data_IF_048254290412
#
_entry.id   IF_048254290412
#
_cell.length_a   1.000
_cell.length_b   1.000
_cell.length_c   1.000
_cell.angle_alpha   90.00
_cell.angle_beta   90.00
_cell.angle_gamma   90.00
#
_symmetry.space_group_name_H-M   'P 1'
#
loop_
_entity.id
_entity.type
_entity.pdbx_description
1 polymer ?
#
# COMPACT_ATOMS: atom_id res chain seq x y z
N UNK A 1 -44.56 45.00 -1.89
CA UNK A 1 -43.64 44.74 -3.40
C UNK A 1 -44.99 43.82 -3.86
N UNK A 2 -45.03 43.31 -5.35
CA UNK A 2 -46.25 42.51 -5.15
C UNK A 2 -45.64 41.33 -5.29
N UNK A 3 -46.13 39.81 -5.09
CA UNK A 3 -45.74 38.50 -4.86
C UNK A 3 -44.62 38.07 -5.82
N UNK A 4 -44.82 38.81 -6.70
CA UNK A 4 -44.21 38.48 -8.22
C UNK A 4 -42.54 39.44 -8.11
N UNK A 5 -42.51 40.52 -7.98
CA UNK A 5 -41.56 41.30 -7.28
C UNK A 5 -40.34 40.61 -6.52
N UNK A 6 -41.03 39.74 -5.13
CA UNK A 6 -40.85 39.24 -4.49
C UNK A 6 -40.34 37.64 -4.83
N UNK A 7 -40.51 36.94 -5.40
CA UNK A 7 -40.15 36.17 -6.00
C UNK A 7 -38.77 36.35 -6.81
N UNK A 8 -38.92 37.23 -8.08
CA UNK A 8 -38.26 37.72 -8.63
C UNK A 8 -36.58 37.99 -7.70
N UNK A 9 -36.80 38.39 -6.87
CA UNK A 9 -36.02 39.11 -5.94
C UNK A 9 -35.39 37.99 -5.50
N UNK A 10 -36.10 36.71 -4.82
CA UNK A 10 -36.20 35.59 -4.11
C UNK A 10 -34.93 34.55 -5.45
N UNK A 11 -35.44 34.95 -6.73
CA UNK A 11 -34.52 33.79 -7.38
C UNK A 11 -33.16 34.52 -8.20
N UNK A 12 -32.72 35.71 -7.80
CA UNK A 12 -31.68 36.92 -8.08
C UNK A 12 -31.22 36.42 -7.09
N UNK A 13 -31.51 36.85 -5.76
CA UNK A 13 -30.63 35.75 -4.66
C UNK A 13 -30.12 34.84 -4.71
N UNK A 14 -30.81 33.76 -5.06
CA UNK A 14 -30.89 32.53 -5.31
C UNK A 14 -29.29 32.27 -6.20
N UNK A 15 -29.57 33.02 -7.46
CA UNK A 15 -28.70 32.68 -8.18
C UNK A 15 -27.33 33.29 -7.75
N UNK A 16 -27.22 34.72 -7.27
CA UNK A 16 -26.01 35.01 -6.90
C UNK A 16 -25.44 34.17 -5.79
N UNK A 17 -25.78 33.76 -4.77
CA UNK A 17 -25.52 32.16 -3.69
C UNK A 17 -24.90 31.35 -4.67
N UNK A 18 -25.63 30.50 -5.44
CA UNK A 18 -25.25 29.52 -6.43
C UNK A 18 -23.90 29.82 -7.19
N UNK A 19 -23.72 31.02 -7.80
CA UNK A 19 -22.75 31.51 -8.64
C UNK A 19 -21.76 31.50 -7.27
N UNK A 20 -21.59 32.64 -6.71
CA UNK A 20 -20.99 32.92 -5.26
C UNK A 20 -20.38 31.49 -4.85
N UNK A 21 -20.25 30.51 -4.30
CA UNK A 21 -20.42 29.50 -4.08
C UNK A 21 -19.77 28.90 -4.93
N UNK A 22 -19.97 28.67 -6.32
CA UNK A 22 -19.12 27.80 -7.33
C UNK A 22 -18.13 28.93 -7.94
N UNK A 23 -18.35 30.01 -7.53
CA UNK A 23 -16.86 30.29 -7.11
C UNK A 23 -15.94 30.60 -6.32
N UNK A 24 -16.31 30.48 -5.42
CA UNK A 24 -16.01 30.65 -4.27
C UNK A 24 -15.44 28.94 -3.75
N UNK A 25 -16.05 27.76 -4.27
CA UNK A 25 -15.44 26.80 -4.70
C UNK A 25 -14.32 26.54 -5.58
N UNK A 26 -14.64 27.19 -7.45
CA UNK A 26 -13.29 27.18 -7.73
C UNK A 26 -12.03 27.82 -7.47
N UNK A 27 -12.21 28.82 -6.37
CA UNK A 27 -11.20 29.79 -6.52
C UNK A 27 -10.35 29.83 -4.95
N UNK A 28 -11.32 29.26 -4.11
CA UNK A 28 -11.24 29.10 -2.63
C UNK A 28 -9.74 28.37 -2.45
N UNK A 29 -8.77 28.62 -1.69
CA UNK A 29 -7.65 27.88 -1.33
C UNK A 29 -7.77 26.85 -0.11
N UNK A 30 -8.15 25.97 -0.46
CA UNK A 30 -9.07 24.86 0.39
C UNK A 30 -9.58 23.72 -0.40
N UNK A 31 -9.35 22.43 -0.09
CA UNK A 31 -9.36 21.07 -0.54
C UNK A 31 -11.11 20.60 0.16
N UNK A 32 -11.89 21.50 0.84
CA UNK A 32 -13.28 21.16 1.02
C UNK A 32 -14.48 21.71 0.34
N UNK A 33 -14.10 22.47 -0.47
CA UNK A 33 -15.41 22.74 -2.27
C UNK A 33 -15.17 22.76 -2.94
N UNK A 34 -13.86 21.65 -3.42
CA UNK A 34 -13.47 21.37 -4.66
C UNK A 34 -14.10 19.64 -4.94
N UNK A 35 -14.67 18.90 -3.75
CA UNK A 35 -15.88 17.71 -4.19
C UNK A 35 -16.79 18.35 -4.86
N UNK A 36 -17.51 19.26 -4.79
CA UNK A 36 -18.76 20.03 -5.31
C UNK A 36 -18.39 19.84 -6.94
N UNK A 37 -17.26 19.89 -7.22
CA UNK A 37 -16.96 19.93 -8.65
C UNK A 37 -16.50 19.11 -9.20
N UNK A 38 -16.55 17.54 -8.24
CA UNK A 38 -15.90 16.14 -9.16
C UNK A 38 -17.03 15.99 -10.19
N UNK A 39 -16.71 15.42 -11.58
CA UNK A 39 -17.69 14.79 -12.53
C UNK A 39 -18.49 13.77 -11.78
N UNK A 40 -17.58 12.97 -11.14
CA UNK A 40 -18.07 12.17 -10.52
C UNK A 40 -17.23 11.43 -9.15
N UNK A 41 -17.66 10.08 -8.96
CA UNK A 41 -16.81 9.27 -7.76
C UNK A 41 -15.03 9.21 -8.03
N UNK A 42 -14.31 9.33 -7.75
CA UNK A 42 -13.02 8.94 -8.29
C UNK A 42 -12.81 7.36 -7.78
N UNK A 43 -11.78 6.75 -8.39
CA UNK A 43 -11.57 5.30 -8.06
C UNK A 43 -11.03 5.15 -6.25
N UNK A 44 -11.10 4.01 -6.34
CA UNK A 44 -10.64 3.27 -4.71
C UNK A 44 -9.37 3.82 -4.24
N UNK A 45 -8.63 3.84 -5.37
CA UNK A 45 -7.12 4.57 -5.21
C UNK A 45 -6.90 5.83 -4.88
N UNK A 46 -7.76 6.43 -5.65
CA UNK A 46 -7.15 8.35 -5.50
C UNK A 46 -7.92 9.03 -4.77
N UNK A 47 -9.61 8.57 -4.21
CA UNK A 47 -10.24 9.44 -3.29
C UNK A 47 -9.84 10.37 -2.31
N UNK A 48 -8.57 9.75 -1.19
CA UNK A 48 -8.12 10.42 -0.84
C UNK A 48 -7.33 12.10 -0.91
N UNK A 49 -7.24 11.88 -2.21
CA UNK A 49 -6.25 13.09 -2.90
C UNK A 49 -7.63 13.61 -3.65
N UNK A 50 -9.10 13.41 -3.97
CA UNK A 50 -9.48 14.19 -4.99
C UNK A 50 -9.89 15.59 -4.29
N UNK A 51 -9.41 16.34 -3.38
CA UNK A 51 -9.05 17.34 -3.52
C UNK A 51 -8.53 18.26 -4.22
N UNK A 52 -6.84 17.62 -4.72
CA UNK A 52 -6.02 18.28 -5.14
C UNK A 52 -5.85 17.65 -6.40
N UNK A 53 -7.25 18.71 -7.26
CA UNK A 53 -7.71 18.52 -8.51
C UNK A 53 -6.06 18.34 -9.30
N UNK A 54 -5.42 19.47 -8.98
CA UNK A 54 -3.86 20.28 -9.48
C UNK A 54 -2.88 18.72 -9.71
N UNK A 55 -2.98 18.13 -8.81
CA UNK A 55 -2.20 16.60 -8.72
C UNK A 55 -2.58 16.01 -10.08
N UNK A 56 -3.82 16.10 -10.92
CA UNK A 56 -3.63 14.99 -11.43
C UNK A 56 -3.50 15.94 -13.24
N UNK A 57 -4.27 17.40 -12.65
CA UNK A 57 -4.63 18.11 -13.98
C UNK A 57 -4.16 19.35 -13.84
N UNK A 58 -3.91 19.93 -15.15
CA UNK A 58 -3.47 21.60 -15.42
C UNK A 58 -3.99 21.99 -15.28
N UNK A 59 -4.57 23.60 -14.94
CA UNK A 59 -5.23 24.46 -14.87
C UNK A 59 -5.15 24.64 -16.24
N UNK A 60 -6.78 24.89 -16.63
CA UNK A 60 -7.32 25.08 -18.17
C UNK A 60 -6.61 23.99 -19.44
N UNK A 61 -5.53 23.11 -19.47
CA UNK A 61 -4.99 22.27 -20.08
C UNK A 61 -5.38 21.06 -19.89
N UNK A 62 -6.02 20.50 -19.24
CA UNK A 62 -6.47 19.04 -18.61
C UNK A 62 -5.90 18.09 -17.75
N UNK A 63 -5.84 16.27 -18.35
CA UNK A 63 -4.90 15.82 -17.61
C UNK A 63 -3.71 15.60 -17.97
N UNK A 64 -2.43 15.49 -17.11
CA UNK A 64 -1.37 15.56 -17.52
C UNK A 64 -0.63 13.58 -17.38
N UNK A 65 0.03 13.52 -18.41
CA UNK A 65 0.27 11.38 -18.12
C UNK A 65 1.64 11.66 -17.19
N UNK A 66 2.82 12.53 -16.90
CA UNK A 66 3.68 12.73 -16.17
C UNK A 66 2.66 12.86 -14.69
N UNK A 67 1.82 13.45 -14.41
CA UNK A 67 0.93 13.24 -13.51
C UNK A 67 0.96 11.59 -12.51
N UNK A 68 0.63 11.08 -13.50
CA UNK A 68 0.63 9.46 -13.04
C UNK A 68 1.71 8.89 -12.64
N UNK A 69 2.99 9.49 -13.70
CA UNK A 69 4.43 8.48 -13.42
C UNK A 69 5.29 9.52 -12.41
N UNK A 70 4.68 10.95 -11.55
CA UNK A 70 5.22 11.41 -10.49
C UNK A 70 5.25 10.62 -9.23
N UNK A 71 3.80 9.83 -9.01
CA UNK A 71 3.72 8.61 -8.13
C UNK A 71 3.86 7.30 -8.47
N UNK A 72 3.49 6.68 -9.59
CA UNK A 72 3.32 5.38 -9.78
C UNK A 72 4.70 5.01 -10.41
N UNK A 73 6.05 5.80 -10.83
CA UNK A 73 7.55 5.01 -11.83
C UNK A 73 8.11 4.51 -11.36
N UNK A 74 8.20 4.55 -9.54
CA UNK A 74 9.06 3.90 -8.83
C UNK A 74 8.71 2.27 -8.62
N UNK A 75 7.23 2.55 -8.58
CA UNK A 75 7.03 0.92 -8.38
C UNK A 75 6.79 0.24 -10.01
N UNK A 76 6.18 1.33 -11.27
CA UNK A 76 6.66 0.27 -12.02
C UNK A 76 7.88 -0.47 -12.38
N UNK A 77 8.71 0.58 -12.08
CA UNK A 77 10.21 0.15 -12.19
C UNK A 77 10.91 -1.16 -11.21
N UNK A 78 10.03 -1.06 -9.73
CA UNK A 78 10.74 -2.03 -8.82
C UNK A 78 9.68 -3.18 -9.22
N UNK A 79 8.45 -3.42 -9.63
CA UNK A 79 7.88 -4.28 -10.88
C UNK A 79 8.32 -4.84 -11.89
N UNK A 80 9.21 -4.09 -12.47
CA UNK A 80 10.75 -4.59 -13.34
C UNK A 80 9.07 -4.86 -14.75
N UNK A 81 8.48 -3.65 -14.35
CA UNK A 81 6.63 -3.43 -15.84
C UNK A 81 6.85 -3.86 -16.76
N UNK A 82 6.10 -5.22 -17.17
CA UNK A 82 6.08 -5.61 -17.72
C UNK A 82 5.31 -5.53 -19.33
N UNK A 83 4.94 -4.01 -19.17
CA UNK A 83 4.62 -3.60 -20.09
C UNK A 83 5.20 -2.11 -20.39
N UNK A 84 6.35 -1.41 -20.23
CA UNK A 84 7.26 -0.46 -20.11
C UNK A 84 6.95 0.60 -21.77
N UNK A 85 7.07 1.75 -21.43
CA UNK A 85 7.15 2.26 -22.87
C UNK A 85 8.18 2.05 -23.89
N UNK A 86 9.16 1.29 -23.73
CA UNK A 86 10.12 1.07 -24.77
C UNK A 86 9.72 0.09 -25.34
N UNK A 87 8.47 -0.96 -24.85
CA UNK A 87 7.72 -2.43 -25.69
C UNK A 87 6.90 -1.42 -26.69
N UNK A 88 6.26 -0.44 -26.49
CA UNK A 88 5.60 0.64 -27.44
C UNK A 88 6.08 1.69 -28.24
N UNK A 89 7.11 1.91 -27.95
CA UNK A 89 8.05 2.35 -28.73
C UNK A 89 9.06 1.51 -29.56
N UNK A 90 8.44 0.64 -29.77
CA UNK A 90 9.05 -0.45 -31.12
C UNK A 90 8.14 -0.07 -32.36
N UNK A 91 8.51 0.39 -33.49
CA UNK A 91 7.53 0.48 -34.80
C UNK A 91 6.63 -0.69 -35.24
N UNK A 92 7.46 -2.05 -34.84
CA UNK A 92 6.26 -3.44 -34.74
C UNK A 92 5.25 -3.42 -34.08
N UNK A 93 5.06 -2.51 -33.43
CA UNK A 93 3.51 -2.87 -32.42
C UNK A 93 2.52 -1.43 -32.90
N UNK A 94 3.33 -0.81 -34.44
CA UNK A 94 2.10 0.36 -34.56
C UNK A 94 0.09 -0.19 -35.05
N UNK A 95 0.59 -1.68 -35.49
CA UNK A 95 -0.92 -1.73 -35.72
C UNK A 95 -1.48 -2.41 -34.44
N UNK A 96 -0.66 -3.08 -33.86
CA UNK A 96 -1.84 -3.35 -32.49
C UNK A 96 -2.06 -1.89 -31.60
N UNK A 97 -1.31 -0.90 -31.64
CA UNK A 97 -1.73 0.48 -30.73
C UNK A 97 -2.71 1.18 -31.94
N UNK A 98 -3.22 0.65 -32.97
CA UNK A 98 -4.05 1.63 -33.27
C UNK A 98 -5.33 0.92 -33.53
N UNK A 99 -5.42 -0.89 -32.59
CA UNK A 99 -6.63 -1.37 -32.08
C UNK A 99 -6.55 -0.55 -30.18
N UNK A 100 -5.51 -0.28 -29.61
CA UNK A 100 -5.56 -0.28 -28.04
C UNK A 100 -4.47 1.05 -28.08
N UNK A 101 -4.46 2.07 -27.70
CA UNK A 101 -3.41 2.78 -27.18
C UNK A 101 -3.40 2.71 -26.11
N UNK A 102 -2.13 1.57 -26.01
CA UNK A 102 -1.47 1.23 -24.73
C UNK A 102 -0.02 2.25 -24.08
N UNK A 103 0.32 3.02 -24.87
CA UNK A 103 1.25 4.73 -24.75
C UNK A 103 0.94 5.30 -22.99
N UNK A 104 -0.65 5.34 -23.23
CA UNK A 104 -1.20 6.50 -22.50
C UNK A 104 -1.77 5.61 -21.32
N UNK A 105 -1.48 5.85 -20.02
CA UNK A 105 -2.33 5.37 -18.53
C UNK A 105 -3.73 5.48 -18.86
N UNK A 106 -4.63 6.85 -19.42
CA UNK A 106 -5.90 6.82 -19.25
C UNK A 106 -6.36 6.20 -20.47
N UNK A 107 -5.68 5.27 -21.06
CA UNK A 107 -6.50 4.42 -22.05
C UNK A 107 -7.31 3.67 -21.26
N UNK A 108 -6.61 2.60 -20.38
CA UNK A 108 -6.67 1.95 -19.00
C UNK A 108 -7.28 2.55 -17.64
N UNK A 109 -6.72 3.57 -17.83
CA UNK A 109 -7.45 4.03 -16.05
C UNK A 109 -8.10 5.10 -16.13
N UNK A 110 -9.27 5.40 -15.73
CA UNK A 110 -9.84 6.36 -16.00
C UNK A 110 -10.65 6.90 -14.73
N UNK A 111 -10.16 8.07 -14.22
CA UNK A 111 -10.79 8.45 -12.99
C UNK A 111 -11.89 9.11 -13.34
N UNK A 112 -13.07 9.33 -12.00
CA UNK A 112 -14.70 10.03 -12.21
C UNK A 112 -15.66 8.69 -13.27
N UNK A 113 -14.76 7.76 -13.35
CA UNK A 113 -16.19 7.05 -13.90
C UNK A 113 -16.25 5.68 -12.96
N UNK A 114 -16.48 5.68 -12.26
CA UNK A 114 -16.77 5.03 -10.96
C UNK A 114 -17.98 3.66 -11.11
N UNK A 115 -18.72 3.95 -12.28
CA UNK A 115 -19.96 2.67 -13.12
C UNK A 115 -19.20 2.34 -14.16
N UNK A 116 -17.82 2.27 -14.49
CA UNK A 116 -16.63 1.51 -15.57
C UNK A 116 -15.69 1.35 -15.11
N UNK A 117 -15.29 1.43 -13.51
CA UNK A 117 -14.32 1.29 -12.71
C UNK A 117 -14.33 -0.37 -11.89
N UNK A 118 -13.46 -1.36 -12.60
CA UNK A 118 -13.66 -2.68 -12.47
C UNK A 118 -12.61 -2.92 -11.60
N UNK A 119 -12.41 -3.78 -10.80
CA UNK A 119 -11.30 -4.26 -9.79
C UNK A 119 -10.09 -3.46 -10.55
N UNK A 120 -9.26 -3.46 -9.20
CA UNK A 120 -7.97 -2.86 -9.78
C UNK A 120 -7.58 -1.56 -10.43
N UNK A 121 -9.09 -0.53 -10.35
CA UNK A 121 -9.40 0.62 -10.61
C UNK A 121 -8.97 0.76 -12.59
N UNK A 122 -9.27 -0.64 -13.13
CA UNK A 122 -9.15 -0.66 -14.30
C UNK A 122 -10.64 -0.12 -15.11
N UNK A 123 -10.55 0.70 -15.95
CA UNK A 123 -12.20 1.31 -16.83
C UNK A 123 -12.28 0.33 -18.28
N UNK A 124 -11.21 -0.60 -18.83
CA UNK A 124 -11.58 -1.10 -19.72
C UNK A 124 -12.21 -2.64 -20.09
N UNK A 125 -12.96 -2.90 -20.49
CA UNK A 125 -13.54 -4.29 -20.53
C UNK A 125 -12.30 -5.40 -20.25
N UNK A 126 -12.54 -6.70 -19.78
CA UNK A 126 -11.05 -7.87 -19.41
C UNK A 126 -10.79 -8.31 -20.69
N UNK A 127 -11.46 -8.46 -21.63
CA UNK A 127 -10.59 -8.29 -22.86
C UNK A 127 -9.83 -7.92 -23.96
N UNK A 128 -9.53 -6.95 -23.07
CA UNK A 128 -8.56 -5.61 -23.45
C UNK A 128 -6.90 -5.86 -24.14
N UNK A 129 -6.57 -7.90 -22.97
CA UNK A 129 -5.38 -8.46 -23.50
C UNK A 129 -5.67 -9.09 -25.08
N UNK A 130 -6.80 -9.67 -25.28
CA UNK A 130 -6.73 -10.07 -26.41
C UNK A 130 -6.48 -9.38 -28.06
N UNK A 131 -6.78 -8.20 -27.76
CA UNK A 131 -6.57 -7.29 -28.43
C UNK A 131 -5.22 -7.06 -29.64
N UNK A 132 -4.20 -7.97 -28.48
CA UNK A 132 -3.03 -7.99 -29.02
C UNK A 132 -2.31 -9.48 -28.56
N UNK A 133 -2.78 -10.10 -28.06
CA UNK A 133 -2.34 -11.50 -27.66
C UNK A 133 -3.89 -12.84 -28.41
N UNK A 134 -4.17 -12.36 -29.27
CA UNK A 134 -5.34 -13.12 -30.06
C UNK A 134 -4.46 -14.51 -30.39
N UNK A 135 -3.59 -14.23 -31.09
CA UNK A 135 -2.07 -14.87 -31.42
C UNK A 135 -2.15 -16.31 -30.03
N UNK A 136 -1.81 -16.17 -29.22
CA UNK A 136 -1.27 -16.96 -28.52
C UNK A 136 -2.70 -18.11 -28.10
N UNK A 137 -3.57 -17.65 -27.95
CA UNK A 137 -5.34 -18.22 -28.13
C UNK A 137 -4.94 -19.27 -29.38
N UNK A 138 -5.01 -19.03 -30.41
CA UNK A 138 -5.05 -19.58 -31.64
C UNK A 138 -3.75 -20.62 -31.73
N UNK A 139 -2.53 -20.21 -31.41
CA UNK A 139 -1.43 -20.70 -31.71
C UNK A 139 -0.53 -22.22 -30.58
N UNK A 140 -1.45 -21.27 -29.32
CA UNK A 140 -0.27 -21.94 -28.07
C UNK A 140 -1.78 -23.31 -28.14
N UNK A 141 -1.51 -24.57 -27.95
CA UNK A 141 -2.48 -25.63 -27.48
C UNK A 141 -2.60 -25.77 -26.24
N UNK A 142 -1.76 -25.17 -25.11
CA UNK A 142 -1.83 -24.58 -23.57
C UNK A 142 -3.00 -23.94 -23.66
N UNK A 143 -3.36 -23.27 -24.06
CA UNK A 143 -4.03 -22.20 -24.36
C UNK A 143 -6.11 -21.79 -25.18
N UNK A 144 -5.95 -23.21 -25.68
CA UNK A 144 -6.65 -23.00 -27.10
C UNK A 144 -7.87 -23.16 -26.01
N UNK A 145 -8.00 -23.75 -24.81
CA UNK A 145 -9.21 -23.57 -24.53
C UNK A 145 -9.43 -22.53 -22.86
N UNK A 146 -9.00 -21.68 -23.10
CA UNK A 146 -9.00 -20.32 -22.45
C UNK A 146 -9.81 -19.57 -23.07
N UNK A 147 -10.87 -18.71 -22.35
CA UNK A 147 -11.78 -17.34 -22.80
C UNK A 147 -10.91 -16.09 -22.93
N UNK A 148 -11.46 -15.64 -24.21
CA UNK A 148 -10.69 -14.58 -25.03
C UNK A 148 -10.39 -13.52 -23.61
N UNK A 149 -11.12 -13.40 -22.19
CA UNK A 149 -11.36 -12.72 -20.93
C UNK A 149 -11.40 -12.95 -20.06
N UNK A 150 -10.52 -13.92 -20.21
CA UNK A 150 -9.84 -15.20 -18.97
C UNK A 150 -8.03 -14.67 -18.56
N UNK A 151 -7.64 -13.91 -19.18
CA UNK A 151 -6.12 -13.46 -18.93
C UNK A 151 -5.79 -13.07 -17.79
N UNK A 152 -6.07 -12.01 -17.66
CA UNK A 152 -6.25 -10.75 -16.44
C UNK A 152 -6.51 -11.46 -15.04
N UNK A 153 -6.71 -12.94 -15.19
CA UNK A 153 -7.30 -13.63 -13.60
C UNK A 153 -6.30 -13.78 -12.55
N UNK A 154 -5.83 -13.77 -11.12
CA UNK A 154 -5.03 -13.88 -10.11
C UNK A 154 -4.39 -15.23 -10.27
N UNK A 155 -3.06 -15.44 -10.72
CA UNK A 155 -2.28 -16.18 -11.09
C UNK A 155 -1.95 -16.92 -12.31
N UNK A 156 -2.69 -16.01 -13.02
CA UNK A 156 -2.53 -16.38 -14.74
C UNK A 156 -1.44 -14.76 -15.37
N UNK A 157 -1.93 -14.19 -15.25
CA UNK A 157 -1.22 -12.72 -16.27
C UNK A 157 -1.50 -11.30 -15.50
N UNK A 158 -0.65 -10.93 -15.20
CA UNK A 158 -0.86 -9.48 -14.76
C UNK A 158 -0.18 -8.26 -15.81
N UNK A 159 -0.21 -6.99 -15.88
CA UNK A 159 -0.27 -6.21 -16.95
C UNK A 159 1.12 -5.49 -16.82
N UNK A 160 1.28 -5.21 -15.30
CA UNK A 160 2.54 -5.13 -14.76
C UNK A 160 3.41 -5.30 -13.98
N UNK A 161 2.86 -6.16 -13.18
CA UNK A 161 4.09 -6.89 -12.35
C UNK A 161 3.67 -8.61 -12.58
N UNK A 162 4.66 -9.30 -13.55
CA UNK A 162 4.53 -10.76 -13.37
C UNK A 162 5.55 -11.56 -12.59
N UNK A 163 6.14 -10.60 -11.32
CA UNK A 163 7.32 -11.36 -10.94
C UNK A 163 7.10 -12.42 -10.44
N UNK A 164 5.93 -12.75 -10.09
CA UNK A 164 5.77 -14.19 -9.52
C UNK A 164 4.92 -15.24 -10.45
N UNK A 165 4.76 -14.81 -11.75
CA UNK A 165 4.00 -15.58 -12.87
C UNK A 165 5.01 -15.84 -14.01
N UNK A 166 5.90 -15.72 -14.04
CA UNK A 166 7.29 -15.67 -15.22
C UNK A 166 7.47 -17.53 -14.99
N UNK A 167 7.64 -18.07 -16.24
CA UNK A 167 7.65 -19.17 -16.23
C UNK A 167 8.83 -20.07 -15.49
N UNK A 168 10.08 -19.25 -15.57
CA UNK A 168 10.90 -19.88 -15.09
C UNK A 168 11.35 -19.49 -13.34
N UNK A 169 10.25 -18.61 -12.70
CA UNK A 169 9.74 -18.52 -11.32
C UNK A 169 8.94 -19.75 -11.36
N UNK A 170 7.59 -19.83 -11.89
CA UNK A 170 6.78 -21.28 -11.52
C UNK A 170 7.44 -22.06 -11.61
N UNK A 171 8.15 -22.94 -12.50
CA UNK A 171 9.02 -24.27 -12.91
C UNK A 171 10.18 -24.27 -11.71
N UNK A 172 10.96 -23.16 -10.93
CA UNK A 172 11.81 -23.01 -10.04
C UNK A 172 11.18 -23.52 -8.38
N UNK A 173 9.58 -23.44 -8.43
CA UNK A 173 8.86 -23.34 -7.26
C UNK A 173 7.54 -24.51 -7.62
N UNK A 174 8.11 -25.37 -8.46
CA UNK A 174 6.62 -26.33 -8.99
C UNK A 174 6.59 -27.78 -7.99
N UNK A 175 7.39 -28.11 -7.38
CA UNK A 175 7.69 -28.97 -6.23
C UNK A 175 7.40 -29.04 -5.12
N UNK A 176 7.39 -27.56 -4.71
CA UNK A 176 7.14 -27.25 -3.38
C UNK A 176 5.68 -27.79 -2.64
N UNK A 177 6.05 -28.06 -1.76
CA UNK A 177 4.72 -28.13 -0.73
C UNK A 177 3.72 -27.25 0.00
N UNK A 178 2.94 -27.15 -0.16
CA UNK A 178 1.79 -26.23 0.79
C UNK A 178 2.35 -25.21 1.66
N UNK A 179 3.08 -26.25 2.50
CA UNK A 179 3.66 -25.69 3.90
C UNK A 179 5.55 -25.67 3.92
N UNK A 180 6.07 -24.66 3.44
CA UNK A 180 7.70 -25.14 3.54
C UNK A 180 8.02 -25.70 4.65
N UNK A 181 9.27 -26.35 4.66
CA UNK A 181 10.22 -26.60 5.53
C UNK A 181 10.22 -25.81 7.04
N UNK A 182 10.84 -24.96 6.11
CA UNK A 182 11.26 -23.66 7.07
C UNK A 182 10.22 -22.68 6.90
N UNK A 183 9.31 -22.52 7.97
CA UNK A 183 8.54 -21.25 7.94
C UNK A 183 8.45 -20.52 8.61
N UNK A 184 9.43 -19.76 8.39
CA UNK A 184 10.02 -18.23 8.50
C UNK A 184 10.28 -17.18 7.74
N UNK A 185 9.40 -16.23 8.21
CA UNK A 185 10.17 -14.76 7.29
C UNK A 185 11.53 -14.14 7.86
N UNK A 186 11.37 -12.79 7.09
CA UNK A 186 12.59 -11.87 7.02
C UNK A 186 12.35 -11.34 8.94
N UNK A 187 13.51 -11.78 9.49
CA UNK A 187 13.67 -11.22 10.87
C UNK A 187 14.83 -9.33 11.09
N UNK A 188 14.42 -8.57 11.84
CA UNK A 188 15.04 -7.53 11.99
C UNK A 188 16.57 -8.48 12.94
N UNK A 189 17.33 -8.58 12.28
CA UNK A 189 18.40 -8.23 13.49
C UNK A 189 18.27 -6.77 14.40
N UNK A 190 18.55 -7.38 15.82
CA UNK A 190 18.52 -6.46 16.77
C UNK A 190 19.29 -5.70 16.69
N UNK A 191 19.78 -4.52 16.42
CA UNK A 191 20.89 -3.43 15.82
C UNK A 191 21.89 -3.78 17.44
N UNK A 192 23.14 -3.83 17.26
CA UNK A 192 24.15 -3.99 18.65
C UNK A 192 24.10 -2.75 19.21
N UNK A 193 23.62 -2.24 20.03
CA UNK A 193 23.71 -0.74 20.91
C UNK A 193 24.69 -0.84 21.62
N UNK A 194 25.54 -0.45 21.60
CA UNK A 194 26.91 -0.28 22.39
C UNK A 194 26.72 0.97 23.48
N UNK A 195 26.48 -0.24 25.11
CA UNK A 195 25.92 0.53 25.68
C UNK A 195 26.37 1.45 26.64
N UNK A 196 27.41 2.44 25.97
CA UNK A 196 27.25 4.16 26.36
C UNK A 196 26.19 4.91 25.98
N UNK A 197 25.55 4.64 24.96
CA UNK A 197 24.33 5.65 24.34
C UNK A 197 22.81 5.00 25.31
N UNK A 198 23.14 4.10 26.27
CA UNK A 198 21.48 3.53 26.59
C UNK A 198 20.94 4.64 28.13
N UNK A 199 19.70 5.72 27.47
CA UNK A 199 19.52 6.30 28.39
C UNK A 199 18.74 5.52 29.68
N UNK A 200 17.91 6.38 30.61
CA UNK A 200 17.38 6.06 32.02
C UNK A 200 16.52 7.18 32.12
N UNK A 201 15.34 6.80 32.59
CA UNK A 201 14.36 7.55 33.35
C UNK A 201 15.22 9.07 34.21
N UNK A 202 16.57 8.89 34.35
CA UNK A 202 16.85 9.56 35.08
C UNK A 202 17.66 10.76 34.56
N UNK A 203 17.77 10.61 32.95
CA UNK A 203 18.98 10.84 31.95
C UNK A 203 17.57 11.88 31.25
N UNK A 204 16.52 11.64 31.39
CA UNK A 204 15.02 12.47 30.46
C UNK A 204 15.11 14.07 31.03
N UNK A 205 15.72 14.53 28.99
CA UNK A 205 15.94 16.06 29.13
C UNK A 205 14.76 16.96 29.10
N UNK A 206 13.19 16.74 29.26
CA UNK A 206 12.03 17.14 29.05
C UNK A 206 12.18 17.84 30.14
N UNK A 207 11.27 19.55 29.83
CA UNK A 207 11.77 20.54 31.02
C UNK A 207 10.72 20.48 31.87
N UNK A 208 11.02 20.52 33.26
CA UNK A 208 10.30 20.37 34.47
C UNK A 208 8.93 20.55 34.83
N UNK A 209 8.37 21.50 33.40
CA UNK A 209 7.20 22.02 33.53
C UNK A 209 6.60 20.72 32.47
N UNK A 210 7.07 20.01 32.11
CA UNK A 210 6.38 18.66 31.04
C UNK A 210 6.70 17.58 31.81
N UNK A 211 7.33 17.50 32.42
CA UNK A 211 8.46 16.39 33.13
C UNK A 211 7.71 16.37 34.51
N UNK A 212 6.55 16.75 34.84
CA UNK A 212 5.55 16.72 36.76
C UNK A 212 5.65 15.70 37.45
N UNK A 213 5.71 15.95 38.35
CA UNK A 213 5.41 14.51 39.54
C UNK A 213 3.72 14.04 39.38
N UNK A 214 3.67 14.45 38.73
CA UNK A 214 2.24 13.27 38.59
C UNK A 214 2.71 11.62 38.32
N UNK A 215 1.38 11.15 38.71
CA UNK A 215 1.63 9.46 38.62
C UNK A 215 2.44 9.32 37.20
N UNK A 216 1.23 9.83 36.32
CA UNK A 216 1.24 9.68 34.58
C UNK A 216 2.68 10.19 33.84
N UNK A 217 3.24 10.74 34.54
CA UNK A 217 4.49 11.64 33.66
C UNK A 217 5.41 9.93 34.58
N UNK A 218 5.31 9.73 35.33
CA UNK A 218 6.47 8.46 35.69
C UNK A 218 6.25 7.23 34.58
N UNK A 219 4.70 6.75 34.42
CA UNK A 219 4.38 5.86 33.51
C UNK A 219 5.23 6.56 32.02
N UNK A 220 4.95 7.45 31.55
CA UNK A 220 4.90 7.77 30.07
C UNK A 220 7.11 7.67 30.18
N UNK A 221 7.57 7.95 31.14
CA UNK A 221 9.33 7.96 31.08
C UNK A 221 9.46 6.67 31.53
N UNK A 222 8.92 5.85 31.62
CA UNK A 222 9.39 4.45 31.88
C UNK A 222 8.83 4.13 31.02
N UNK A 223 7.46 4.38 29.94
CA UNK A 223 7.76 3.67 28.37
C UNK A 223 8.57 4.16 27.93
N UNK A 224 9.12 5.31 27.76
CA UNK A 224 9.96 5.73 26.62
C UNK A 224 11.44 4.93 27.26
N UNK A 225 11.84 4.69 28.16
CA UNK A 225 13.26 4.55 29.10
C UNK A 225 13.26 2.80 28.48
N UNK A 226 12.19 2.21 28.56
CA UNK A 226 11.92 1.53 27.74
C UNK A 226 11.94 0.84 26.31
N UNK A 227 12.34 1.96 25.89
CA UNK A 227 12.07 1.84 24.11
C UNK A 227 13.46 1.45 23.80
N UNK A 228 13.54 0.89 22.21
CA UNK A 228 14.79 1.37 21.61
C UNK A 228 15.66 2.67 21.14
N UNK A 229 14.84 3.65 20.81
CA UNK A 229 15.04 4.86 20.92
C UNK A 229 15.96 5.37 22.51
N UNK A 230 15.54 4.68 23.88
CA UNK A 230 15.83 5.54 24.68
C UNK A 230 17.25 4.49 24.40
N UNK A 231 17.33 3.28 24.39
CA UNK A 231 18.56 2.57 24.10
C UNK A 231 19.64 3.09 23.23
N UNK A 232 19.19 3.51 22.53
CA UNK A 232 20.18 3.96 21.58
C UNK A 232 20.22 5.88 21.30
N UNK A 233 20.34 6.32 22.39
CA UNK A 233 20.71 7.60 23.05
C UNK A 233 19.66 8.77 22.38
N UNK A 234 18.36 8.29 22.20
CA UNK A 234 17.24 8.98 21.52
C UNK A 234 16.56 10.04 22.94
N UNK A 235 16.87 11.23 23.34
CA UNK A 235 15.76 11.81 24.65
C UNK A 235 15.34 12.55 24.20
N UNK A 236 14.20 13.22 24.84
CA UNK A 236 13.13 14.03 24.78
C UNK A 236 13.66 15.24 23.95
N UNK A 237 14.45 16.01 24.04
CA UNK A 237 14.73 16.81 23.40
C UNK A 237 14.75 16.45 21.86
N UNK A 238 15.66 15.11 21.28
CA UNK A 238 15.48 14.41 20.30
C UNK A 238 14.36 14.47 19.23
N UNK A 239 13.37 14.87 19.81
CA UNK A 239 12.40 14.42 19.03
C UNK A 239 11.35 15.69 19.54
N UNK A 240 11.28 16.11 20.81
CA UNK A 240 10.55 17.44 20.83
C UNK A 240 10.87 18.94 20.77
N UNK A 241 12.15 19.23 20.61
CA UNK A 241 12.93 20.11 20.06
C UNK A 241 12.83 20.45 18.49
N UNK A 242 12.56 21.60 18.14
CA UNK A 242 12.21 22.06 16.88
C UNK A 242 13.86 21.45 15.89
N UNK A 243 13.96 20.93 14.97
CA UNK A 243 15.04 20.99 14.32
C UNK A 243 15.42 21.46 13.34
N UNK A 244 16.50 22.50 12.95
CA UNK A 244 16.41 23.66 11.91
C UNK A 244 15.84 22.79 10.54
N UNK A 245 15.08 23.49 10.12
CA UNK A 245 14.67 22.63 8.46
C UNK A 245 15.58 23.75 7.66
N UNK A 246 15.44 23.10 6.59
CA UNK A 246 16.71 23.47 5.25
C UNK A 246 16.60 24.79 5.02
N UNK A 247 15.49 25.56 5.63
CA UNK A 247 15.23 27.35 5.07
C UNK A 247 14.81 28.09 6.17
N UNK A 248 15.31 27.67 7.00
CA UNK A 248 15.25 28.63 8.40
C UNK A 248 16.78 29.38 8.87
N UNK A 249 16.58 30.70 8.70
CA UNK A 249 17.89 31.12 9.39
C UNK A 249 18.27 30.83 10.38
N UNK A 250 19.45 29.98 10.76
CA UNK A 250 20.03 30.19 12.04
C UNK A 250 19.42 31.08 13.31
N UNK A 251 18.37 30.21 14.01
CA UNK A 251 18.10 31.11 15.00
C UNK A 251 19.20 30.50 16.03
N UNK A 252 19.25 31.52 17.12
CA UNK A 252 20.02 31.74 18.18
C UNK A 252 20.08 30.42 19.25
N UNK A 253 20.66 29.78 19.38
CA UNK A 253 20.90 28.36 20.16
C UNK A 253 19.80 29.21 21.70
N UNK A 254 18.84 29.56 22.16
CA UNK A 254 18.69 30.03 23.44
C UNK A 254 17.10 30.01 23.23
N UNK A 255 16.21 30.02 21.90
CA UNK A 255 14.91 29.66 21.81
C UNK A 255 14.47 28.49 20.97
N UNK A 256 14.93 27.29 21.09
CA UNK A 256 13.84 26.60 20.69
C UNK A 256 12.84 25.97 21.48
N UNK A 257 11.85 26.60 20.40
CA UNK A 257 10.20 26.03 21.27
C UNK A 257 10.44 24.78 21.59
N UNK A 258 9.89 24.27 22.50
CA UNK A 258 9.41 22.74 22.99
C UNK A 258 8.12 22.62 21.88
N UNK A 259 8.39 22.01 21.31
CA UNK A 259 7.06 21.11 20.75
C UNK A 259 6.23 19.82 20.98
N UNK A 260 4.98 20.33 21.65
CA UNK A 260 4.11 18.62 22.06
C UNK A 260 3.62 17.49 20.88
N UNK A 261 3.83 18.80 19.54
CA UNK A 261 3.34 17.73 18.09
C UNK A 261 4.07 17.40 17.78
N UNK A 262 5.40 16.09 17.49
CA UNK A 262 6.24 16.29 16.79
C UNK A 262 6.11 15.75 15.22
N UNK A 263 6.93 16.16 14.69
CA UNK A 263 6.26 16.28 13.01
C UNK A 263 7.04 15.38 12.32
N UNK A 264 6.31 14.62 11.62
CA UNK A 264 6.62 13.65 11.16
C UNK A 264 8.03 13.19 10.47
N UNK A 265 8.47 14.33 9.85
CA UNK A 265 9.79 14.83 9.70
C UNK A 265 11.08 14.43 10.50
N UNK A 266 10.41 14.76 11.59
CA UNK A 266 11.85 13.75 12.72
C UNK A 266 11.44 12.28 12.73
N UNK A 267 10.86 11.82 12.78
CA UNK A 267 10.56 10.55 12.22
C UNK A 267 11.78 9.90 11.16
N UNK A 268 11.30 10.45 9.84
CA UNK A 268 11.78 11.02 8.35
C UNK A 268 13.55 10.99 8.86
N UNK A 269 13.79 11.40 9.65
CA UNK A 269 15.57 11.85 9.94
C UNK A 269 16.23 10.88 9.96
N UNK A 270 15.87 9.40 10.90
CA UNK A 270 16.30 8.71 10.89
C UNK A 270 15.71 6.62 9.98
N UNK A 271 14.26 6.92 9.88
CA UNK A 271 13.56 6.09 9.78
C UNK A 271 12.82 6.68 7.96
N UNK A 272 13.54 7.14 7.10
CA UNK A 272 13.36 7.74 5.96
C UNK A 272 12.66 6.65 4.57
N UNK A 273 13.10 5.53 4.88
CA UNK A 273 12.00 4.51 3.97
C UNK A 273 10.88 4.23 4.83
N UNK A 274 10.55 3.96 5.74
CA UNK A 274 9.20 3.73 6.63
C UNK A 274 8.40 5.09 6.25
N UNK A 275 9.31 6.48 6.31
CA UNK A 275 8.28 7.73 6.21
C UNK A 275 8.14 7.79 4.32
N UNK A 276 9.20 7.30 3.63
CA UNK A 276 8.42 7.49 2.34
C UNK A 276 7.78 6.78 1.90
N UNK A 277 7.47 5.21 2.38
CA UNK A 277 6.50 4.47 2.10
C UNK A 277 5.21 4.40 2.30
N UNK A 278 5.38 5.12 3.59
CA UNK A 278 4.34 5.06 4.76
C UNK A 278 3.31 6.47 3.43
N UNK A 279 3.50 7.33 3.19
CA UNK A 279 3.76 8.47 1.96
C UNK A 279 2.89 7.85 0.84
N UNK A 280 3.37 6.61 0.26
CA UNK A 280 3.02 5.98 -0.61
C UNK A 280 1.79 5.35 -0.50
N UNK A 281 1.48 4.72 0.65
CA UNK A 281 0.07 4.49 1.06
C UNK A 281 -0.71 4.86 1.32
N UNK A 282 -2.22 4.23 1.27
CA UNK A 282 -3.69 4.74 1.29
C UNK A 282 -3.62 5.79 3.09
N UNK A 283 -2.75 5.02 3.61
CA UNK A 283 -2.80 5.81 5.04
C UNK A 283 -1.84 6.87 5.28
N UNK A 284 -1.17 7.72 4.40
CA UNK A 284 -0.02 8.62 4.19
C UNK A 284 -0.11 9.43 2.78
N UNK A 285 -0.99 9.16 2.14
CA UNK A 285 -0.93 9.46 0.64
C UNK A 285 -1.50 10.90 0.99
N UNK A 286 -2.17 11.26 1.73
CA UNK A 286 -2.79 12.59 2.07
C UNK A 286 -1.61 13.81 2.50
N UNK A 287 -0.93 13.18 3.01
CA UNK A 287 0.14 13.91 3.72
C UNK A 287 1.30 14.70 2.78
N UNK A 288 1.43 13.52 1.79
CA UNK A 288 2.14 13.56 0.42
C UNK A 288 1.03 15.00 -0.42
N UNK A 289 -0.01 14.89 -0.25
CA UNK A 289 -0.39 15.68 -0.89
C UNK A 289 -1.08 16.83 -0.34
N UNK A 290 -0.37 17.20 0.95
CA UNK A 290 -0.35 18.52 1.85
C UNK A 290 -2.05 18.74 2.25
N UNK A 291 -2.37 17.16 2.47
CA UNK A 291 -3.39 17.45 3.03
C UNK A 291 -4.02 17.09 4.28
N UNK A 292 -4.60 17.46 5.35
CA UNK A 292 -5.09 17.11 6.45
C UNK A 292 -4.94 15.48 6.88
N UNK A 293 -4.16 14.49 7.84
CA UNK A 293 -4.06 13.04 7.79
C UNK A 293 -5.52 12.47 7.28
N UNK A 294 -5.33 11.27 7.20
CA UNK A 294 -6.45 10.72 7.19
C UNK A 294 -7.26 10.02 8.40
N UNK A 295 -8.57 10.32 8.48
CA UNK A 295 -9.44 9.66 9.41
C UNK A 295 -10.49 8.31 8.82
N UNK A 296 -10.79 7.04 9.79
CA UNK A 296 -11.23 6.03 9.71
C UNK A 296 -13.00 6.64 8.72
N UNK A 297 -12.94 8.04 9.54
CA UNK A 297 -14.32 8.36 8.90
C UNK A 297 -14.57 8.82 7.42
N UNK A 298 -13.23 8.77 6.51
CA UNK A 298 -13.14 9.46 5.69
C UNK A 298 -13.43 8.05 4.83
N UNK A 299 -13.20 7.07 5.38
CA UNK A 299 -12.79 5.32 4.99
C UNK A 299 -14.16 4.73 4.10
N UNK A 300 -13.91 4.57 3.07
CA UNK A 300 -14.83 3.40 2.36
C UNK A 300 -15.45 2.16 2.49
N UNK A 301 -14.68 1.13 3.72
CA UNK A 301 -15.00 0.02 4.47
C UNK A 301 -15.51 0.34 5.52
N UNK A 302 -15.91 -0.71 6.08
CA UNK A 302 -16.60 -0.77 7.79
C UNK A 302 -15.57 -0.22 8.43
N UNK A 303 -15.35 0.37 9.67
CA UNK A 303 -14.56 1.01 10.35
C UNK A 303 -15.63 1.42 12.01
N UNK A 304 -14.87 0.62 12.89
CA UNK A 304 -15.38 1.11 14.20
C UNK A 304 -16.03 2.64 14.10
N UNK A 305 -17.13 3.03 14.41
CA UNK A 305 -17.59 4.19 14.83
C UNK A 305 -16.85 5.53 16.04
N UNK A 306 -16.09 4.19 16.60
CA UNK A 306 -15.70 5.32 17.78
C UNK A 306 -13.78 5.78 17.18
N UNK A 307 -13.93 5.32 16.52
CA UNK A 307 -12.63 5.50 15.84
C UNK A 307 -12.65 6.37 14.94
N UNK A 308 -13.73 7.25 14.02
CA UNK A 308 -13.82 7.76 13.23
C UNK A 308 -13.65 9.19 12.72
N UNK A 309 -12.87 9.73 14.37
CA UNK A 309 -12.54 11.13 14.69
C UNK A 309 -10.54 11.04 14.81
N UNK A 310 -10.03 9.74 14.81
CA UNK A 310 -8.32 9.09 14.80
C UNK A 310 -7.61 9.55 13.85
N UNK A 311 -6.68 10.76 13.92
CA UNK A 311 -6.38 10.71 12.68
C UNK A 311 -5.11 9.44 12.74
N UNK A 312 -4.47 9.34 10.97
CA UNK A 312 -3.79 8.28 10.94
C UNK A 312 -2.60 9.21 10.44
N UNK A 313 -1.35 9.09 11.82
CA UNK A 313 0.07 9.45 11.32
C UNK A 313 0.86 8.64 12.14
N UNK A 314 2.28 8.85 12.05
CA UNK A 314 3.27 7.85 12.48
C UNK A 314 2.45 7.01 14.32
N UNK A 315 2.10 7.62 15.27
CA UNK A 315 1.43 7.45 16.24
C UNK A 315 0.13 6.47 16.07
N UNK A 316 -1.04 6.70 15.14
CA UNK A 316 -1.73 5.92 15.07
C UNK A 316 -1.60 4.51 15.49
N UNK A 317 -0.21 3.72 14.68
CA UNK A 317 -0.17 2.41 14.73
C UNK A 317 0.63 1.86 16.23
N UNK A 318 1.71 2.56 16.22
CA UNK A 318 2.58 2.59 17.26
C UNK A 318 2.68 3.71 18.23
N UNK A 319 2.35 4.15 19.27
CA UNK A 319 1.91 5.29 19.55
C UNK A 319 3.31 5.62 20.69
N UNK A 320 3.87 6.67 20.21
CA UNK A 320 4.46 7.12 21.26
C UNK A 320 4.14 7.23 23.06
N UNK A 321 4.76 7.22 24.02
CA UNK A 321 6.19 6.69 23.83
C UNK A 321 6.61 5.43 24.04
N UNK A 322 5.78 4.47 23.57
CA UNK A 322 5.87 3.13 24.15
C UNK A 322 6.56 2.92 22.54
N UNK A 323 6.23 3.04 21.41
CA UNK A 323 6.27 2.56 19.93
C UNK A 323 6.05 0.82 20.36
N UNK A 324 5.03 0.20 20.69
CA UNK A 324 5.03 -1.27 20.73
C UNK A 324 4.75 -1.67 19.74
N UNK A 325 5.33 -2.00 18.53
CA UNK A 325 5.36 -3.19 17.39
C UNK A 325 4.29 -4.20 17.65
N UNK A 326 4.20 -4.62 18.43
CA UNK A 326 4.13 -6.31 19.09
C UNK A 326 2.21 -5.76 19.00
N UNK A 327 1.82 -4.19 19.18
CA UNK A 327 0.34 -3.79 19.44
C UNK A 327 0.18 -3.33 17.95
N UNK A 328 1.06 -2.78 17.42
CA UNK A 328 1.03 -2.35 16.23
C UNK A 328 0.82 -3.17 15.37
N UNK A 329 0.78 -4.66 15.72
CA UNK A 329 1.65 -5.85 14.29
C UNK A 329 -0.38 -6.27 13.89
N UNK A 330 -1.29 -6.15 15.46
CA UNK A 330 -2.14 -6.29 15.21
C UNK A 330 -3.17 -5.57 15.67
N UNK A 331 -3.53 -5.72 17.10
CA UNK A 331 -4.47 -4.65 17.80
C UNK A 331 -5.19 -3.25 17.32
N UNK A 332 -4.07 -2.64 16.76
CA UNK A 332 -3.76 -0.78 16.42
C UNK A 332 -4.60 -0.82 15.08
N UNK A 333 -4.03 -1.88 14.09
CA UNK A 333 -5.47 -2.21 13.08
C UNK A 333 -6.67 -2.57 13.29
N UNK A 334 -7.03 -3.60 13.86
CA UNK A 334 -8.48 -3.76 14.65
C UNK A 334 -9.03 -2.90 15.55
N UNK A 335 -8.51 -1.63 15.84
CA UNK A 335 -8.82 -0.84 16.53
C UNK A 335 -10.19 0.29 15.97
N UNK A 336 -9.62 0.46 14.52
CA UNK A 336 -9.94 1.24 13.73
C UNK A 336 -10.74 0.35 12.97
N UNK A 337 -10.62 -1.04 12.12
CA UNK A 337 -10.79 -1.78 11.36
C UNK A 337 -11.90 -2.83 11.59
N UNK A 338 -13.34 -2.74 11.56
CA UNK A 338 -14.73 -3.47 11.47
C UNK A 338 -15.28 -3.93 10.18
N UNK A 339 -14.87 -4.39 9.18
CA UNK A 339 -14.65 -5.16 8.07
C UNK A 339 -14.66 -6.43 8.36
N UNK A 340 -15.07 -7.11 7.34
CA UNK A 340 -15.44 -9.15 7.94
C UNK A 340 -14.06 -9.37 7.62
N UNK A 341 -13.71 -9.11 6.66
CA UNK A 341 -11.99 -9.77 6.51
C UNK A 341 -10.65 -9.22 7.31
N UNK A 342 -10.82 -8.44 8.57
CA UNK A 342 -10.31 -7.66 9.41
C UNK A 342 -10.62 -8.19 10.99
N UNK A 343 -11.58 -8.88 10.96
CA UNK A 343 -12.62 -9.17 11.93
C UNK A 343 -12.36 -11.15 12.22
N UNK A 344 -12.21 -11.48 10.51
CA UNK A 344 -12.15 -13.04 10.53
C UNK A 344 -11.15 -13.19 10.68
N UNK A 345 -10.00 -12.41 10.72
CA UNK A 345 -8.09 -12.90 11.56
C UNK A 345 -8.01 -13.52 12.69
N UNK A 346 -8.92 -13.34 14.06
CA UNK A 346 -8.47 -13.68 15.10
C UNK A 346 -8.95 -15.04 14.94
N UNK A 347 -9.53 -15.72 14.10
CA UNK A 347 -9.82 -16.87 13.93
C UNK A 347 -9.17 -17.78 13.36
N UNK A 348 -7.86 -17.21 12.88
CA UNK A 348 -7.41 -17.76 11.71
C UNK A 348 -6.29 -18.81 12.14
N UNK A 349 -5.44 -19.84 11.36
CA UNK A 349 -3.92 -20.59 11.78
C UNK A 349 -3.07 -19.26 11.91
N UNK A 350 -3.15 -18.06 10.88
CA UNK A 350 -1.99 -17.06 10.73
C UNK A 350 -1.81 -16.68 12.43
N UNK A 351 -3.33 -15.87 12.79
CA UNK A 351 -3.39 -15.41 13.96
C UNK A 351 -2.64 -16.32 15.19
N UNK A 352 -3.31 -17.65 15.29
CA UNK A 352 -2.53 -18.57 16.27
C UNK A 352 -0.92 -18.70 15.78
N UNK A 353 -0.36 -18.60 15.08
CA UNK A 353 1.11 -18.06 14.62
C UNK A 353 1.58 -17.08 15.06
N UNK A 354 1.06 -15.64 15.26
CA UNK A 354 1.38 -15.03 15.81
C UNK A 354 1.66 -14.90 17.15
N UNK A 355 0.25 -15.23 17.77
CA UNK A 355 0.08 -15.33 18.94
C UNK A 355 1.22 -16.78 20.06
N UNK A 356 1.72 -17.66 19.37
CA UNK A 356 2.68 -18.48 19.57
C UNK A 356 4.14 -17.86 18.96
N UNK A 357 4.66 -17.08 18.24
CA UNK A 357 5.46 -16.03 18.00
C UNK A 357 5.61 -15.02 19.14
N UNK A 358 4.59 -14.08 19.88
CA UNK A 358 4.66 -13.16 20.61
C UNK A 358 5.24 -13.78 22.36
N UNK A 359 4.49 -15.17 22.35
CA UNK A 359 4.72 -15.81 23.82
C UNK A 359 5.99 -16.52 24.00
N UNK A 360 6.68 -16.71 22.48
CA UNK A 360 8.11 -17.28 22.84
C UNK A 360 7.87 -19.28 22.54
N UNK A 361 6.86 -19.31 22.24
CA UNK A 361 6.47 -20.61 21.84
C UNK A 361 6.93 -20.81 20.68
N UNK A 362 7.29 -20.50 19.04
CA UNK A 362 7.62 -20.82 18.24
C UNK A 362 8.79 -19.73 17.87
N UNK A 363 9.49 -19.95 16.49
CA UNK A 363 10.68 -18.82 15.90
C UNK A 363 9.98 -17.79 16.09
N UNK A 364 11.10 -16.39 16.61
CA UNK A 364 11.04 -15.73 15.63
C UNK A 364 10.73 -15.55 14.01
N UNK A 365 10.02 -14.31 13.64
CA UNK A 365 9.67 -14.63 11.77
C UNK A 365 8.74 -15.64 11.64
N UNK A 366 7.68 -16.50 12.83
CA UNK A 366 7.22 -17.57 12.24
C UNK A 366 5.68 -17.26 12.39
N UNK A 367 5.76 -15.88 13.10
CA UNK A 367 3.71 -15.47 13.08
C UNK A 367 3.56 -14.74 11.93
N UNK A 368 2.01 -14.49 11.67
CA UNK A 368 1.11 -13.63 10.88
C UNK A 368 0.64 -12.78 10.71
N UNK A 369 0.71 -11.69 11.04
CA UNK A 369 0.00 -10.57 11.99
C UNK A 369 -1.00 -9.61 10.61
N UNK A 370 -1.51 -9.05 10.76
CA UNK A 370 -2.21 -7.59 9.86
C UNK A 370 -0.85 -6.95 8.81
N UNK A 371 0.42 -6.76 9.92
CA UNK A 371 0.90 -5.99 9.24
C UNK A 371 2.12 -7.12 8.58
N UNK A 372 2.27 -8.48 9.24
CA UNK A 372 2.82 -8.93 8.05
C UNK A 372 2.42 -9.19 6.75
N UNK A 373 1.33 -9.39 6.53
CA UNK A 373 0.48 -9.56 5.22
C UNK A 373 0.57 -7.88 4.34
N UNK A 374 0.36 -6.93 4.69
CA UNK A 374 -0.19 -5.60 5.00
C UNK A 374 1.12 -4.70 4.44
N UNK A 375 2.09 -4.79 5.51
CA UNK A 375 3.25 -3.99 5.62
C UNK A 375 4.36 -4.88 5.53
N UNK A 376 5.07 -5.59 4.61
CA UNK A 376 5.78 -7.02 4.37
C UNK A 376 7.07 -6.23 5.21
N UNK A 377 7.39 -7.01 5.33
CA UNK A 377 9.39 -6.95 6.01
C UNK A 377 10.36 -6.62 4.50
N UNK A 378 10.68 -5.99 3.74
CA UNK A 378 11.91 -5.97 2.76
C UNK A 378 14.02 -6.12 3.17
N UNK A 379 14.09 -6.62 2.65
CA UNK A 379 15.44 -6.99 2.58
C UNK A 379 16.46 -5.44 1.47
N UNK A 380 17.06 -4.95 2.34
CA UNK A 380 18.10 -3.27 1.53
C UNK A 380 19.05 -4.23 0.78
N UNK A 381 19.95 -3.77 -0.27
CA UNK A 381 21.42 -4.11 -0.52
C UNK A 381 22.35 -4.72 0.49
N UNK A 382 22.16 -4.02 1.60
CA UNK A 382 23.16 -4.18 2.94
C UNK A 382 23.07 -4.87 3.54
N UNK A 383 21.51 -5.96 3.44
CA UNK A 383 20.81 -7.04 4.08
C UNK A 383 20.32 -6.61 5.39
N UNK A 384 20.04 -5.00 5.17
CA UNK A 384 19.27 -4.42 6.43
C UNK A 384 17.61 -5.01 6.26
N UNK A 385 17.01 -5.50 7.45
CA UNK A 385 15.50 -5.76 6.94
C UNK A 385 14.61 -5.02 7.76
N UNK A 386 13.76 -3.98 6.81
CA UNK A 386 12.97 -2.90 7.47
C UNK A 386 11.36 -3.24 6.87
N UNK A 387 10.33 -2.78 8.01
CA UNK A 387 9.15 -2.58 7.44
C UNK A 387 8.59 -1.76 6.47
N UNK A 388 8.26 -2.25 5.41
CA UNK A 388 6.84 -1.39 4.15
C UNK A 388 6.03 -0.82 5.05
N UNK A 389 6.16 0.46 5.22
CA UNK A 389 4.97 1.36 5.35
C UNK A 389 3.94 1.67 4.24
N UNK A 390 4.25 1.42 3.26
CA UNK A 390 3.04 1.34 2.38
C UNK A 390 1.80 -0.07 2.41
N UNK A 391 0.83 0.22 3.17
CA UNK A 391 0.33 -0.45 3.31
C UNK A 391 -0.79 -1.47 2.52
N UNK A 392 -1.01 -0.78 1.20
CA UNK A 392 -1.51 -1.56 0.32
C UNK A 392 -0.49 -1.96 -0.99
N UNK A 393 0.61 -1.84 -0.80
CA UNK A 393 1.93 -2.09 -1.99
C UNK A 393 1.14 -3.53 -2.24
N UNK A 394 1.52 -4.41 -1.99
CA UNK A 394 1.16 -5.59 -2.15
C UNK A 394 -0.46 -6.14 -2.64
N UNK A 395 -1.75 -5.38 -2.63
CA UNK A 395 -2.69 -5.65 -3.04
C UNK A 395 -3.24 -5.00 -4.25
N UNK A 396 -2.23 -4.59 -5.32
CA UNK A 396 -2.50 -3.83 -6.29
C UNK A 396 -1.76 -4.37 -7.28
N UNK A 397 -1.41 -5.37 -7.93
CA UNK A 397 -2.35 -6.30 -7.92
C UNK A 397 -2.07 -7.63 -6.31
N UNK A 398 -2.78 -8.51 -6.17
CA UNK A 398 -2.49 -8.86 -4.52
C UNK A 398 -1.99 -10.33 -4.91
N UNK A 399 -1.40 -10.65 -6.60
CA UNK A 399 -0.12 -11.16 -6.17
C UNK A 399 1.65 -10.85 -5.79
N UNK A 400 1.43 -9.68 -5.47
CA UNK A 400 2.58 -9.23 -5.46
C UNK A 400 3.15 -9.45 -4.35
N UNK A 401 1.78 -9.87 -3.35
CA UNK A 401 2.33 -10.48 -1.92
C UNK A 401 2.19 -11.73 -2.23
N UNK A 402 2.67 -12.41 -2.91
CA UNK A 402 3.27 -14.24 -2.90
C UNK A 402 4.63 -13.97 -2.77
N UNK A 403 5.57 -13.02 -3.31
CA UNK A 403 6.82 -13.34 -3.04
C UNK A 403 7.03 -12.77 -1.83
N UNK A 404 6.62 -11.52 -1.24
CA UNK A 404 6.83 -11.13 -0.21
C UNK A 404 6.45 -11.14 1.19
N UNK A 405 5.38 -12.30 1.26
CA UNK A 405 4.64 -12.59 2.39
C UNK A 405 4.43 -14.28 2.00
N UNK A 406 3.47 -14.43 1.17
CA UNK A 406 3.33 -16.00 1.31
C UNK A 406 4.27 -17.00 1.71
N UNK A 407 5.39 -16.62 0.42
CA UNK A 407 6.25 -17.77 -0.17
C UNK A 407 7.40 -17.87 1.40
N UNK A 408 7.09 -16.71 2.34
CA UNK A 408 7.95 -17.03 3.63
C UNK A 408 7.71 -18.53 3.91
N UNK A 409 6.57 -19.02 3.71
CA UNK A 409 6.17 -20.61 4.60
C UNK A 409 5.24 -21.20 3.69
N UNK A 410 4.28 -20.84 2.86
CA UNK A 410 3.56 -21.50 1.58
C UNK A 410 5.02 -22.08 0.53
N UNK A 411 4.28 -22.75 -0.26
CA UNK A 411 4.79 -23.22 -2.01
C UNK A 411 3.86 -22.15 -2.62
N UNK A 412 4.32 -21.65 -3.96
CA UNK A 412 4.01 -20.75 -4.62
C UNK A 412 2.85 -21.32 -5.78
N UNK A 413 2.54 -22.81 -5.05
CA UNK A 413 1.40 -23.20 -6.34
C UNK A 413 0.13 -22.91 -5.38
N UNK A 414 0.36 -22.68 -4.33
CA UNK A 414 -0.74 -22.78 -3.12
C UNK A 414 -1.03 -21.30 -3.09
N UNK A 415 -0.26 -20.71 -2.60
CA UNK A 415 0.12 -18.90 -2.46
C UNK A 415 -0.73 -18.50 -3.55
N UNK A 416 -0.72 -18.55 -5.11
CA UNK A 416 -1.55 -18.28 -6.37
C UNK A 416 -2.90 -18.82 -5.99
N UNK A 417 -2.93 -20.24 -5.29
CA UNK A 417 -4.73 -20.57 -5.80
C UNK A 417 -5.28 -19.67 -4.35
N UNK A 418 -4.60 -19.62 -3.41
CA UNK A 418 -5.37 -18.75 -2.28
C UNK A 418 -5.48 -17.31 -2.47
N UNK A 419 -4.57 -16.90 -3.15
CA UNK A 419 -4.87 -15.47 -3.65
C UNK A 419 -6.32 -14.81 -4.96
N UNK A 420 -6.75 -16.08 -5.38
CA UNK A 420 -7.11 -16.30 -6.41
C UNK A 420 -8.44 -16.75 -5.86
N UNK A 421 -8.63 -17.37 -4.50
CA UNK A 421 -9.61 -17.75 -4.02
C UNK A 421 -10.53 -16.40 -3.11
N UNK A 422 -11.48 -16.25 -3.70
CA UNK A 422 -12.07 -14.46 -3.26
C UNK A 422 -12.60 -15.08 -1.93
N UNK A 423 -13.22 -16.39 -1.70
CA UNK A 423 -13.86 -16.75 -0.23
C UNK A 423 -12.99 -16.82 0.87
N UNK A 424 -11.29 -16.93 0.50
CA UNK A 424 -10.19 -16.70 1.19
C UNK A 424 -9.70 -15.58 1.54
N UNK A 425 -9.72 -14.43 0.44
CA UNK A 425 -9.64 -12.99 0.49
C UNK A 425 -10.61 -12.83 1.40
N UNK A 426 -12.08 -13.21 1.39
CA UNK A 426 -13.00 -12.42 2.73
C UNK A 426 -13.08 -12.94 3.72
N UNK A 427 -12.42 -14.26 4.48
CA UNK A 427 -11.93 -14.53 5.59
C UNK A 427 -10.77 -14.45 6.09
N UNK A 428 -9.78 -14.01 5.35
CA UNK A 428 -8.77 -13.92 6.21
C UNK A 428 -8.00 -14.94 5.69
N UNK A 429 -7.85 -15.81 4.43
CA UNK A 429 -7.37 -17.02 4.53
C UNK A 429 -7.22 -18.08 5.55
N UNK A 430 -8.78 -18.25 6.58
CA UNK A 430 -8.77 -18.99 7.65
C UNK A 430 -8.96 -20.19 7.20
N UNK A 431 -8.39 -21.30 5.69
CA UNK A 431 -8.66 -22.55 5.13
C UNK A 431 -8.07 -22.38 4.30
N UNK A 432 -7.93 -23.87 3.74
CA UNK A 432 -7.20 -24.36 2.37
C UNK A 432 -8.08 -23.71 1.03
N UNK A 433 -7.63 -23.18 0.24
CA UNK A 433 -7.35 -22.88 -1.04
C UNK A 433 -8.79 -23.91 -2.22
N UNK A 434 -9.91 -23.64 -2.41
CA UNK A 434 -11.21 -24.31 -2.76
C UNK A 434 -10.82 -24.19 -4.51
N UNK A 435 -10.25 -23.28 -5.06
CA UNK A 435 -9.95 -23.46 -6.07
C UNK A 435 -8.75 -23.20 -6.89
N UNK A 436 -8.16 -23.50 -7.99
CA UNK A 436 -6.90 -24.42 -8.26
C UNK A 436 -6.67 -23.53 -10.03
N UNK A 437 -5.50 -22.75 -9.60
CA UNK A 437 -5.14 -22.03 -11.13
C UNK A 437 -3.60 -22.75 -11.32
N UNK A 438 -4.55 -23.14 -12.75
CA UNK A 438 -3.69 -24.39 -13.78
C UNK A 438 -2.05 -23.15 -13.96
N UNK A 439 -1.62 -22.75 -14.02
CA UNK A 439 -0.90 -21.87 -14.26
C UNK A 439 0.91 -22.70 -14.28
N UNK A 440 0.86 -22.94 -12.79
CA UNK A 440 2.16 -23.22 -12.21
C UNK A 440 2.15 -25.38 -13.50
N UNK A 441 1.39 -25.91 -13.49
CA UNK A 441 0.96 -27.26 -14.27
C UNK A 441 1.47 -27.16 -15.59
N UNK A 442 0.69 -25.51 -16.27
CA UNK A 442 1.06 -25.65 -17.66
C UNK A 442 2.21 -24.97 -17.84
N UNK A 443 3.00 -24.48 -16.66
CA UNK A 443 4.96 -24.81 -17.02
C UNK A 443 5.26 -25.82 -16.44
N UNK A 444 4.85 -26.73 -16.03
CA UNK A 444 5.72 -28.03 -16.12
C UNK A 444 5.52 -29.04 -16.68
N UNK A 445 4.13 -29.10 -17.68
CA UNK A 445 4.04 -29.70 -18.92
C UNK A 445 4.54 -29.03 -19.38
N UNK A 446 4.73 -27.81 -20.10
CA UNK A 446 5.45 -27.17 -21.21
C UNK A 446 7.24 -27.47 -21.08
N UNK A 447 7.93 -27.73 -19.63
CA UNK A 447 9.09 -27.41 -19.75
C UNK A 447 9.11 -29.04 -19.63
N UNK A 448 8.60 -30.24 -19.41
CA UNK A 448 8.82 -31.78 -19.33
C UNK A 448 8.47 -32.40 -21.33
N UNK A 449 7.67 -31.60 -21.73
CA UNK A 449 7.49 -31.81 -23.24
C UNK A 449 8.71 -31.66 -23.91
N UNK A 450 9.50 -30.33 -23.64
CA UNK A 450 10.50 -29.56 -24.44
C UNK A 450 11.66 -30.52 -23.66
N UNK A 451 11.84 -31.25 -22.40
CA UNK A 451 12.66 -32.42 -22.32
C UNK A 451 12.86 -33.68 -23.37
N UNK A 452 11.43 -34.15 -23.10
CA UNK A 452 11.41 -35.38 -23.78
C UNK A 452 11.68 -34.78 -25.57
N UNK A 453 11.43 -34.18 -26.05
CA UNK A 453 11.66 -33.92 -27.15
C UNK A 453 12.94 -33.25 -27.43
N UNK A 454 14.00 -32.78 -26.50
CA UNK A 454 15.32 -32.87 -26.25
C UNK A 454 16.37 -34.13 -26.39
N UNK A 455 15.51 -35.05 -25.04
CA UNK A 455 16.15 -36.62 -25.46
C UNK A 455 15.85 -37.03 -26.52
N UNK A 456 14.46 -37.17 -27.30
CA UNK A 456 14.11 -37.61 -28.39
C UNK A 456 15.11 -37.18 -29.54
N UNK A 457 15.73 -35.91 -29.60
CA UNK A 457 16.71 -35.43 -30.63
C UNK A 457 17.43 -36.17 -30.32
N UNK A 458 18.22 -36.67 -29.25
CA UNK A 458 19.63 -36.58 -28.64
C UNK A 458 19.89 -37.97 -29.15
N UNK A 459 18.64 -38.84 -29.10
CA UNK A 459 18.88 -40.42 -29.28
C UNK A 459 18.89 -40.84 -30.83
N UNK A 460 18.44 -39.87 -31.56
CA UNK A 460 18.40 -39.93 -33.27
C UNK A 460 19.81 -39.42 -33.55
N UNK A 461 20.72 -38.67 -32.84
CA UNK A 461 21.97 -38.54 -33.17
C UNK A 461 23.20 -39.67 -32.55
#
# INVERSE_FOLDING_TARGET
MTTAKQLWLSLIVVNVLVIGGIAYSAFAPGASTKTMLLPGKTSHGHYQIEMRCDLCHTEGNGLREDACTSCHEEELRLAKDTHPASKFNDPTNAELLSVLDATNCVTCHREHVAEQTLPMGLTMPSDYCYHCHQETLETRASHADFKFDSCATAGCHNYHDNRALYENFLLKHVDENDFLDEMVGLIREPMPIESEASLSVADADAPGEWSGIASDDLELLNDWASTAHASAGVNCSGCHLESPGADTEAVSTGDQAWNREVSVQTCGACHTGQMETFFQGHHGMRFAADLPPMTPGDARISMHADSSHRQLDCNACHSGHRFDTAYASVDACLKCHADEHSQAFLTTSHYAAWQNEISGTAPAGSGVSCATCHMPRLEDDDGNVWANHNQNDNLRPNEKMIRDVCMQCHGVGFSIDALADEQLIQNCFADAPSVHVESIDLVKARFEERQRKKEARSKKK
#
